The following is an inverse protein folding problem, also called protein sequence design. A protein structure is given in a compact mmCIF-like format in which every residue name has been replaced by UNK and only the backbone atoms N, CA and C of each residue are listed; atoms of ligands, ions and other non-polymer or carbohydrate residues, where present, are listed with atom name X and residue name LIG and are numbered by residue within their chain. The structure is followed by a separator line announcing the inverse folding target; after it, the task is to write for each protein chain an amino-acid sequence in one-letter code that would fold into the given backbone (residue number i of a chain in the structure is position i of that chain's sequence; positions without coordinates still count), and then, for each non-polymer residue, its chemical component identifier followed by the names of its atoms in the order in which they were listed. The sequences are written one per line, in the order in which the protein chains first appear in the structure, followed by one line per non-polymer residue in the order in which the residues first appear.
data_IF_992429328676
#
_entry.id   IF_992429328676
#
_cell.length_a   1.000
_cell.length_b   1.000
_cell.length_c   1.000
_cell.angle_alpha   90.00
_cell.angle_beta   90.00
_cell.angle_gamma   90.00
#
_symmetry.space_group_name_H-M   'P 1'
#
loop_
_entity.id
_entity.type
_entity.pdbx_description
1 polymer ?
#
# COMPACT_ATOMS: atom_id res chain seq x y z
N UNK A 1 -11.20 -13.79 29.87
CA UNK A 1 -12.57 -14.24 30.69
C UNK A 1 -13.30 -13.95 29.90
N UNK A 2 -13.88 -14.94 29.05
CA UNK A 2 -15.26 -15.53 28.46
C UNK A 2 -15.03 -15.14 26.81
N UNK A 3 -14.47 -16.10 26.15
CA UNK A 3 -14.94 -15.95 24.52
C UNK A 3 -15.98 -16.53 24.84
N UNK A 4 -17.11 -15.62 23.91
CA UNK A 4 -18.80 -16.77 23.60
C UNK A 4 -18.33 -17.00 21.99
N UNK A 5 -18.68 -18.19 21.16
CA UNK A 5 -18.39 -18.74 20.38
C UNK A 5 -20.35 -18.94 19.63
N UNK A 6 -20.82 -17.95 19.01
CA UNK A 6 -22.03 -18.02 18.33
C UNK A 6 -21.73 -18.90 17.15
N UNK A 7 -22.82 -20.00 17.27
CA UNK A 7 -23.03 -20.68 15.92
C UNK A 7 -23.67 -20.10 14.71
N UNK A 8 -23.45 -20.85 13.69
CA UNK A 8 -23.78 -20.62 12.28
C UNK A 8 -25.02 -20.89 12.42
N UNK A 9 -26.04 -19.86 12.54
CA UNK A 9 -27.24 -20.44 11.89
C UNK A 9 -27.47 -20.16 10.41
N UNK A 10 -27.91 -21.57 9.54
CA UNK A 10 -28.02 -21.37 7.85
C UNK A 10 -28.40 -20.14 7.91
N UNK A 11 -28.56 -19.01 6.67
CA UNK A 11 -29.58 -18.13 6.39
C UNK A 11 -28.98 -18.27 4.83
N UNK A 12 -30.31 -17.97 4.12
CA UNK A 12 -31.07 -18.56 2.63
C UNK A 12 -29.94 -17.57 1.97
N UNK A 13 -28.79 -18.32 0.74
CA UNK A 13 -28.58 -17.66 -0.34
C UNK A 13 -29.27 -17.03 -1.30
N UNK A 14 -28.72 -15.88 -1.27
CA UNK A 14 -29.56 -14.92 -2.37
C UNK A 14 -28.44 -15.09 -3.73
N UNK A 15 -28.97 -15.94 -4.52
CA UNK A 15 -28.28 -15.83 -5.60
C UNK A 15 -28.37 -14.84 -6.44
N UNK A 16 -27.60 -14.37 -6.78
CA UNK A 16 -27.30 -13.28 -7.83
C UNK A 16 -26.95 -13.93 -9.63
N UNK A 17 -28.07 -14.23 -9.71
CA UNK A 17 -28.23 -15.18 -11.44
C UNK A 17 -28.04 -14.06 -12.28
N UNK A 18 -26.94 -14.60 -13.24
CA UNK A 18 -26.59 -13.91 -14.48
C UNK A 18 -25.26 -13.42 -14.52
N UNK A 19 -23.95 -15.02 -15.14
CA UNK A 19 -23.38 -14.47 -16.11
C UNK A 19 -22.54 -15.49 -16.68
N UNK A 20 -22.60 -16.12 -17.41
CA UNK A 20 -21.70 -17.31 -18.45
C UNK A 20 -20.55 -17.55 -17.86
N UNK A 21 -20.30 -19.02 -17.14
CA UNK A 21 -18.93 -19.82 -17.30
C UNK A 21 -17.81 -19.10 -18.48
N UNK A 22 -17.09 -18.72 -18.47
CA UNK A 22 -15.55 -18.67 -19.10
C UNK A 22 -14.76 -19.51 -18.05
N UNK A 23 -14.23 -20.49 -17.96
CA UNK A 23 -13.87 -20.93 -17.46
C UNK A 23 -11.93 -20.32 -17.13
N UNK A 24 -11.46 -20.38 -16.06
CA UNK A 24 -10.43 -20.28 -15.72
C UNK A 24 -8.94 -21.11 -16.66
N UNK A 25 -9.53 -21.97 -17.33
CA UNK A 25 -8.57 -23.33 -18.27
C UNK A 25 -8.70 -22.71 -19.63
N UNK A 26 -8.97 -21.46 -19.98
CA UNK A 26 -8.41 -21.10 -21.32
C UNK A 26 -7.49 -19.75 -21.28
N UNK A 27 -7.04 -19.17 -20.18
CA UNK A 27 -5.45 -18.69 -19.89
C UNK A 27 -4.48 -19.40 -20.10
N UNK A 28 -4.36 -20.51 -20.23
CA UNK A 28 -3.11 -21.31 -20.25
C UNK A 28 -2.74 -21.99 -21.72
N UNK A 29 -3.71 -21.82 -22.65
CA UNK A 29 -3.36 -21.74 -24.28
C UNK A 29 -3.68 -20.28 -25.13
N UNK A 30 -2.43 -19.97 -25.57
CA UNK A 30 -1.97 -18.89 -26.38
C UNK A 30 -2.81 -18.88 -27.79
N UNK A 31 -2.88 -17.62 -28.09
CA UNK A 31 -3.67 -17.35 -29.50
C UNK A 31 -3.55 -15.49 -29.40
N UNK A 32 -2.68 -15.63 -30.58
CA UNK A 32 -2.53 -14.18 -30.93
C UNK A 32 -3.40 -13.27 -31.55
N UNK A 33 -3.87 -12.02 -31.01
CA UNK A 33 -4.41 -11.42 -31.63
C UNK A 33 -3.97 -9.84 -30.87
N UNK A 34 -3.32 -9.32 -31.61
CA UNK A 34 -2.83 -7.78 -31.43
C UNK A 34 -4.17 -6.85 -31.28
N UNK A 35 -4.47 -6.67 -29.81
CA UNK A 35 -5.27 -5.71 -29.25
C UNK A 35 -4.60 -5.31 -28.13
N UNK A 36 -4.21 -4.39 -28.19
CA UNK A 36 -3.59 -3.48 -26.37
C UNK A 36 -3.65 -4.40 -26.00
N UNK A 37 -2.70 -4.87 -24.89
CA UNK A 37 -3.69 -5.94 -23.65
C UNK A 37 -4.23 -5.23 -22.81
N UNK A 38 -5.19 -5.46 -22.33
CA UNK A 38 -5.83 -5.02 -21.01
C UNK A 38 -5.13 -6.13 -20.00
N UNK A 39 -4.43 -5.71 -19.34
CA UNK A 39 -3.59 -6.57 -18.15
C UNK A 39 -4.35 -6.51 -16.89
N UNK A 40 -4.89 -7.96 -16.79
CA UNK A 40 -5.97 -7.61 -15.65
C UNK A 40 -5.14 -7.08 -14.05
N UNK A 41 -5.80 -6.43 -13.63
CA UNK A 41 -7.33 -6.26 -13.22
C UNK A 41 -8.35 -5.51 -14.00
N UNK A 42 -7.72 -4.53 -15.03
CA UNK A 42 -8.43 -3.67 -15.27
C UNK A 42 -8.96 -3.71 -16.60
N UNK A 43 -9.64 -4.97 -16.79
CA UNK A 43 -10.70 -5.19 -18.32
C UNK A 43 -11.88 -4.93 -18.06
N UNK A 44 -12.22 -4.71 -17.60
CA UNK A 44 -13.91 -3.96 -17.49
C UNK A 44 -13.84 -2.92 -16.70
N UNK A 45 -13.32 -1.95 -16.51
CA UNK A 45 -13.24 -0.54 -15.96
C UNK A 45 -12.73 0.16 -16.91
N UNK A 46 -14.51 1.48 -16.86
CA UNK A 46 -14.34 2.51 -18.18
C UNK A 46 -13.57 3.87 -17.90
N UNK A 47 -12.53 4.15 -18.00
CA UNK A 47 -12.21 5.34 -17.28
C UNK A 47 -12.77 6.59 -18.29
N UNK A 48 -12.60 7.76 -17.77
CA UNK A 48 -13.22 9.29 -17.86
C UNK A 48 -12.56 9.88 -19.15
N UNK A 49 -12.90 10.23 -20.09
CA UNK A 49 -11.99 10.90 -21.24
C UNK A 49 -11.62 12.46 -20.13
N UNK A 50 -10.69 12.38 -19.93
CA UNK A 50 -10.12 13.88 -18.87
C UNK A 50 -10.37 15.56 -20.07
N UNK A 51 -9.55 14.81 -21.12
CA UNK A 51 -8.88 15.50 -22.68
C UNK A 51 -8.90 14.88 -23.71
N UNK A 52 -8.95 15.44 -24.76
CA UNK A 52 -8.96 14.52 -25.98
C UNK A 52 -7.45 13.60 -26.08
N UNK A 53 -7.96 12.49 -26.60
CA UNK A 53 -6.55 11.54 -27.18
C UNK A 53 -5.71 12.62 -28.22
N UNK A 54 -4.04 12.66 -28.01
CA UNK A 54 -3.09 13.67 -28.35
C UNK A 54 -2.42 12.71 -29.56
N UNK A 55 -2.54 11.42 -29.85
CA UNK A 55 -1.87 10.42 -30.67
C UNK A 55 -1.94 11.14 -31.97
N UNK A 56 -3.41 11.27 -32.45
CA UNK A 56 -4.01 11.82 -33.70
C UNK A 56 -3.80 13.30 -34.19
N UNK A 57 -3.48 14.18 -33.64
CA UNK A 57 -3.34 15.31 -33.45
C UNK A 57 -1.91 15.95 -33.11
N UNK A 58 -1.03 16.26 -34.53
CA UNK A 58 -0.03 17.18 -34.77
C UNK A 58 0.25 18.51 -34.17
N UNK A 59 0.37 18.90 -33.03
CA UNK A 59 0.24 19.94 -32.34
C UNK A 59 -1.06 20.44 -32.07
N UNK A 60 -1.85 20.25 -31.00
CA UNK A 60 -2.54 20.83 -30.33
C UNK A 60 -2.18 22.85 -29.73
N UNK A 61 -2.71 23.69 -29.74
CA UNK A 61 -2.76 24.79 -28.99
C UNK A 61 -3.61 24.90 -28.05
N UNK A 62 -3.03 25.15 -26.72
CA UNK A 62 -3.43 25.34 -25.36
C UNK A 62 -4.89 25.99 -24.99
N UNK A 63 -5.22 27.23 -25.92
CA UNK A 63 -5.83 28.71 -25.57
C UNK A 63 -7.26 27.61 -26.52
N UNK A 64 -7.13 26.02 -27.11
CA UNK A 64 -8.28 25.50 -27.32
C UNK A 64 -9.01 24.90 -26.51
N UNK A 65 -8.28 24.38 -25.25
CA UNK A 65 -8.84 23.47 -24.46
C UNK A 65 -9.96 24.63 -23.49
N UNK A 66 -10.37 23.44 -22.56
CA UNK A 66 -10.78 24.38 -20.88
C UNK A 66 -10.28 24.60 -20.28
N UNK A 67 -10.09 25.28 -18.96
CA UNK A 67 -9.64 24.95 -17.90
C UNK A 67 -9.41 24.23 -17.13
N UNK A 68 -10.62 23.34 -16.70
CA UNK A 68 -10.73 21.72 -16.41
C UNK A 68 -9.87 20.88 -17.14
N UNK A 69 -9.56 20.96 -18.44
CA UNK A 69 -8.54 20.19 -19.58
C UNK A 69 -7.19 20.53 -18.99
N UNK A 70 -6.85 21.90 -19.01
CA UNK A 70 -5.65 22.59 -18.91
C UNK A 70 -4.57 21.72 -17.57
N UNK A 71 -6.10 21.64 -16.14
CA UNK A 71 -5.39 21.35 -14.79
C UNK A 71 -4.87 20.16 -15.13
N UNK A 72 -6.25 18.91 -15.88
CA UNK A 72 -6.08 17.94 -15.40
C UNK A 72 -4.74 17.67 -16.15
N UNK A 73 -4.25 17.89 -17.87
CA UNK A 73 -2.93 17.55 -17.99
C UNK A 73 -1.68 18.33 -17.13
N UNK A 74 -2.48 19.23 -16.36
CA UNK A 74 -1.12 19.86 -15.49
C UNK A 74 -1.04 18.67 -14.67
N UNK A 75 -1.82 18.15 -13.98
CA UNK A 75 -1.56 16.75 -13.26
C UNK A 75 -1.09 16.22 -13.82
N UNK A 76 -1.54 15.71 -14.51
CA UNK A 76 -0.53 13.66 -15.78
C UNK A 76 0.79 14.69 -15.60
N UNK A 77 1.33 15.78 -16.26
CA UNK A 77 2.53 15.96 -16.10
C UNK A 77 3.12 16.51 -15.40
N UNK A 78 2.58 16.58 -14.33
CA UNK A 78 3.45 16.67 -12.80
C UNK A 78 3.99 17.73 -12.61
N UNK A 79 3.40 18.82 -13.03
CA UNK A 79 3.67 20.28 -12.65
C UNK A 79 2.38 21.32 -12.10
N UNK A 80 1.03 20.48 -11.78
CA UNK A 80 0.46 20.95 -10.75
C UNK A 80 1.00 20.83 -9.32
N UNK A 81 1.09 22.27 -8.78
CA UNK A 81 1.88 22.66 -7.65
C UNK A 81 1.94 22.06 -6.50
N UNK A 82 0.23 22.15 -6.23
CA UNK A 82 -0.29 21.71 -5.05
C UNK A 82 0.16 20.41 -4.73
N UNK A 83 0.28 19.22 -5.65
CA UNK A 83 0.09 18.12 -5.67
C UNK A 83 1.58 17.83 -5.38
N UNK A 84 2.35 18.49 -6.81
CA UNK A 84 4.10 18.09 -6.64
C UNK A 84 4.56 18.91 -5.33
N UNK A 85 4.04 19.61 -4.52
CA UNK A 85 4.46 20.30 -3.30
C UNK A 85 4.45 19.13 -1.80
N UNK A 86 3.22 18.88 -2.45
CA UNK A 86 2.67 17.48 -1.65
C UNK A 86 3.51 15.66 -1.60
N UNK A 87 3.66 15.67 -2.73
CA UNK A 87 4.23 14.89 -3.62
C UNK A 87 6.47 15.02 -2.54
N UNK A 88 6.78 16.28 -2.72
CA UNK A 88 8.24 16.27 -2.61
C UNK A 88 8.52 16.74 -0.69
N UNK A 89 6.95 16.62 -0.03
CA UNK A 89 7.36 16.77 1.45
C UNK A 89 7.13 15.13 1.99
N UNK A 90 8.55 15.50 3.14
CA UNK A 90 9.32 14.49 3.77
C UNK A 90 8.49 14.70 5.03
N UNK A 91 7.98 12.89 5.81
CA UNK A 91 7.94 13.31 6.92
C UNK A 91 8.86 13.51 8.30
N UNK A 92 8.70 14.36 8.89
CA UNK A 92 9.46 14.60 10.18
C UNK A 92 9.55 13.57 11.04
N UNK A 93 10.82 13.21 11.84
CA UNK A 93 10.57 12.05 12.41
C UNK A 93 9.48 12.94 13.92
N UNK A 94 9.50 11.68 14.62
CA UNK A 94 8.88 12.06 16.01
C UNK A 94 10.07 11.80 16.87
N UNK A 95 10.68 12.83 17.86
CA UNK A 95 11.75 12.59 18.47
C UNK A 95 11.13 12.36 19.80
N UNK A 96 11.45 11.75 21.10
CA UNK A 96 10.69 10.84 22.03
C UNK A 96 12.05 10.95 22.65
N UNK A 97 11.58 10.72 24.15
CA UNK A 97 12.90 10.36 25.22
C UNK A 97 12.90 8.87 25.24
N UNK A 98 14.15 8.77 25.45
CA UNK A 98 14.63 7.53 25.99
C UNK A 98 14.26 6.41 26.63
N UNK A 99 13.49 5.92 26.77
CA UNK A 99 13.59 4.75 27.74
C UNK A 99 13.64 3.38 27.68
N UNK A 100 14.79 3.05 28.56
CA UNK A 100 14.85 1.66 28.77
C UNK A 100 14.31 0.90 29.59
N UNK A 101 14.54 -1.06 29.40
CA UNK A 101 13.47 -1.71 30.10
C UNK A 101 14.39 -1.82 31.69
N UNK A 102 15.29 -2.04 31.38
CA UNK A 102 15.86 -2.81 32.34
C UNK A 102 16.13 -1.69 34.11
N UNK A 103 15.91 0.15 33.61
CA UNK A 103 16.23 1.20 34.44
C UNK A 103 15.00 1.90 35.03
N UNK A 104 15.37 1.65 36.53
CA UNK A 104 14.34 2.37 36.65
C UNK A 104 14.10 4.13 37.03
N UNK A 105 12.78 4.75 36.85
CA UNK A 105 12.61 5.87 36.43
C UNK A 105 13.05 6.81 37.37
N UNK A 106 13.89 6.56 38.34
CA UNK A 106 14.36 7.60 38.70
C UNK A 106 16.44 7.57 38.16
N UNK A 107 16.90 6.74 37.46
CA UNK A 107 17.96 6.66 36.83
C UNK A 107 17.94 7.10 35.10
N UNK A 108 16.86 7.02 34.71
CA UNK A 108 16.45 7.19 33.23
C UNK A 108 17.84 8.57 32.61
N UNK A 109 18.50 8.29 31.86
CA UNK A 109 19.18 9.96 31.48
C UNK A 109 18.02 10.60 30.75
N UNK A 110 17.73 12.14 31.45
CA UNK A 110 16.87 12.53 31.04
C UNK A 110 17.34 13.51 29.72
N UNK A 111 18.48 13.31 29.20
CA UNK A 111 18.64 14.10 27.87
C UNK A 111 18.50 13.31 26.70
N UNK A 112 18.66 11.84 26.70
CA UNK A 112 18.84 11.05 25.61
C UNK A 112 17.52 10.53 24.92
N UNK A 113 17.40 10.81 23.40
CA UNK A 113 16.71 10.82 22.57
C UNK A 113 16.46 9.62 21.49
N UNK A 114 15.41 9.31 20.97
CA UNK A 114 14.95 8.78 19.92
C UNK A 114 14.52 8.95 18.62
N UNK A 115 14.29 8.60 17.50
CA UNK A 115 13.60 9.10 16.35
C UNK A 115 12.71 8.13 16.16
N UNK A 116 11.46 8.07 15.41
CA UNK A 116 10.63 7.58 15.04
C UNK A 116 10.63 7.72 13.32
N UNK A 117 10.59 7.31 12.58
CA UNK A 117 9.80 7.45 11.07
C UNK A 117 8.35 7.13 11.18
N UNK A 118 7.85 8.04 10.83
CA UNK A 118 6.58 7.38 10.29
C UNK A 118 6.14 6.36 8.94
N UNK A 119 5.75 6.04 8.82
CA UNK A 119 5.26 4.72 7.94
C UNK A 119 4.04 4.81 8.24
N UNK A 120 3.24 4.19 6.60
CA UNK A 120 2.21 3.27 6.29
C UNK A 120 2.14 2.60 5.53
N UNK A 121 1.11 2.41 5.37
CA UNK A 121 0.55 0.96 5.00
C UNK A 121 0.85 1.30 2.90
N UNK A 122 0.76 0.57 2.00
CA UNK A 122 1.08 1.01 0.71
C UNK A 122 0.35 0.17 -0.55
N UNK A 123 0.05 0.43 -1.46
CA UNK A 123 -0.41 -0.99 -2.10
C UNK A 123 0.14 -1.46 -3.64
N UNK A 124 0.25 -2.45 -4.26
CA UNK A 124 0.89 -2.47 -5.64
C UNK A 124 0.49 -1.85 -6.78
N UNK A 125 1.67 -1.25 -7.47
CA UNK A 125 1.04 -0.18 -8.14
C UNK A 125 0.64 -0.97 -9.76
N UNK A 126 0.34 -2.38 -9.64
CA UNK A 126 -0.54 -3.21 -10.68
C UNK A 126 -2.01 -2.67 -11.07
N UNK A 127 -2.24 -2.21 -9.55
CA UNK A 127 -3.96 -1.95 -9.46
C UNK A 127 -4.35 -0.58 -9.64
N UNK A 128 -3.03 0.50 -10.25
CA UNK A 128 -3.10 1.50 -10.72
C UNK A 128 -3.34 0.99 -12.82
N UNK A 129 -4.25 1.43 -13.66
CA UNK A 129 -4.03 2.33 -14.96
C UNK A 129 -2.62 2.86 -15.00
N UNK A 130 -1.78 1.99 -16.16
CA UNK A 130 -0.63 2.76 -16.79
C UNK A 130 -0.99 2.81 -18.19
N UNK A 131 -1.36 3.81 -18.36
CA UNK A 131 -1.34 4.57 -19.28
C UNK A 131 0.29 4.42 -20.48
N UNK A 132 0.23 4.23 -21.63
CA UNK A 132 1.81 4.72 -22.49
C UNK A 132 1.76 6.10 -22.29
N UNK A 133 3.06 6.51 -21.88
CA UNK A 133 3.11 8.43 -22.23
C UNK A 133 2.66 8.84 -23.66
N UNK A 134 1.86 9.82 -23.62
CA UNK A 134 1.60 10.61 -24.73
C UNK A 134 2.13 12.17 -25.02
N UNK A 135 2.61 12.06 -25.80
CA UNK A 135 3.36 13.79 -26.25
C UNK A 135 2.42 14.54 -26.57
N UNK A 136 2.74 15.65 -25.49
CA UNK A 136 1.45 16.50 -25.20
C UNK A 136 2.48 17.85 -25.97
N UNK A 137 1.83 18.59 -26.20
CA UNK A 137 2.59 20.21 -26.47
C UNK A 137 1.98 21.29 -25.92
N UNK A 138 2.24 21.98 -24.82
CA UNK A 138 1.79 21.99 -23.66
C UNK A 138 2.27 23.81 -23.59
N UNK A 139 1.75 25.13 -23.79
CA UNK A 139 2.60 26.37 -23.65
C UNK A 139 4.06 26.63 -24.91
N UNK A 140 3.68 25.52 -25.71
CA UNK A 140 5.41 25.40 -26.34
C UNK A 140 6.25 24.94 -26.13
N UNK A 141 5.95 24.11 -24.98
CA UNK A 141 7.03 23.17 -24.29
C UNK A 141 6.19 21.93 -24.54
N UNK A 142 7.26 20.77 -25.27
CA UNK A 142 6.83 19.06 -25.47
C UNK A 142 6.91 18.13 -24.08
N UNK A 143 6.01 17.66 -23.88
CA UNK A 143 6.15 16.91 -22.43
C UNK A 143 5.24 16.09 -22.69
N UNK A 144 5.69 14.56 -22.01
CA UNK A 144 5.08 13.57 -21.98
C UNK A 144 4.38 13.29 -20.85
N UNK A 145 2.85 12.91 -21.07
CA UNK A 145 1.94 12.66 -19.66
C UNK A 145 1.38 11.58 -19.87
N UNK A 146 1.11 10.66 -18.93
CA UNK A 146 1.00 9.48 -18.44
C UNK A 146 -0.39 9.70 -18.21
N UNK A 147 -1.73 9.55 -19.00
CA UNK A 147 -2.72 9.62 -18.53
C UNK A 147 -3.50 9.12 -17.79
N UNK A 148 -4.09 9.53 -16.24
CA UNK A 148 -4.69 9.13 -14.98
C UNK A 148 -5.92 8.18 -15.49
N UNK A 149 -6.01 6.96 -15.76
CA UNK A 149 -7.57 6.42 -15.52
C UNK A 149 -8.25 6.90 -14.30
N UNK A 150 -9.06 7.36 -14.59
CA UNK A 150 -10.22 8.07 -13.13
C UNK A 150 -11.52 7.23 -13.88
N UNK A 151 -11.77 6.16 -13.05
CA UNK A 151 -12.96 5.09 -13.42
C UNK A 151 -14.40 6.12 -13.64
N UNK A 152 -15.27 5.83 -14.28
CA UNK A 152 -16.58 6.27 -14.61
C UNK A 152 -17.47 5.46 -13.36
N UNK A 153 -18.56 6.45 -12.79
CA UNK A 153 -19.38 6.62 -11.87
C UNK A 153 -20.27 6.14 -11.85
N UNK A 154 -21.13 4.74 -11.54
CA UNK A 154 -22.71 4.77 -11.22
C UNK A 154 -23.19 4.83 -10.35
N UNK A 155 -22.58 4.72 -9.27
CA UNK A 155 -23.40 5.12 -7.61
C UNK A 155 -22.49 6.22 -7.10
N UNK A 156 -23.65 6.66 -5.80
CA UNK A 156 -22.93 7.83 -5.29
C UNK A 156 -21.89 7.10 -3.96
N UNK A 157 -22.30 6.29 -3.08
CA UNK A 157 -21.59 5.67 -2.28
C UNK A 157 -21.47 3.83 -2.82
N UNK A 158 -20.35 3.23 -2.10
CA UNK A 158 -20.07 1.94 -2.05
C UNK A 158 -20.97 1.68 -1.16
N UNK A 159 -21.43 -0.10 -1.43
CA UNK A 159 -22.00 -0.95 -0.22
C UNK A 159 -21.19 -1.60 0.34
N UNK A 160 -20.29 -1.89 0.41
CA UNK A 160 -18.95 -2.02 0.85
C UNK A 160 -18.75 -1.82 2.44
N UNK A 161 -19.14 -1.76 3.57
CA UNK A 161 -19.62 -0.99 4.36
C UNK A 161 -18.22 -0.98 5.52
N UNK A 162 -17.68 -0.62 6.08
CA UNK A 162 -16.23 -0.97 6.95
C UNK A 162 -17.06 -1.22 8.04
N UNK A 163 -16.49 -2.60 8.78
CA UNK A 163 -17.27 -2.76 10.30
C UNK A 163 -18.65 -3.94 9.96
N UNK A 164 -19.26 -4.04 8.98
CA UNK A 164 -20.06 -5.15 8.38
C UNK A 164 -19.81 -5.89 7.57
N UNK A 165 -19.53 -7.35 8.30
CA UNK A 165 -18.89 -8.23 7.83
C UNK A 165 -19.54 -8.90 6.57
N UNK A 166 -20.87 -8.80 6.77
CA UNK A 166 -22.07 -9.47 5.75
C UNK A 166 -22.01 -8.31 4.46
N UNK A 167 -21.80 -7.22 4.63
CA UNK A 167 -21.24 -6.05 3.30
C UNK A 167 -20.03 -6.81 2.28
N UNK A 168 -19.78 -7.99 2.59
CA UNK A 168 -17.97 -8.33 2.39
C UNK A 168 -18.28 -9.60 1.85
N UNK A 169 -19.28 -10.20 1.26
CA UNK A 169 -19.36 -10.88 0.56
C UNK A 169 -18.19 -12.07 -0.66
N UNK A 170 -17.21 -11.42 -0.39
CA UNK A 170 -16.04 -12.00 -1.55
C UNK A 170 -15.41 -13.29 -0.86
N UNK A 171 -14.63 -13.54 -1.83
CA UNK A 171 -14.04 -15.07 -1.30
C UNK A 171 -12.46 -14.99 -2.61
N UNK A 172 -11.45 -15.94 -1.75
CA UNK A 172 -10.36 -16.15 -2.78
C UNK A 172 -10.15 -15.89 -4.45
N UNK A 173 -9.56 -15.38 -4.50
CA UNK A 173 -9.73 -15.02 -6.35
C UNK A 173 -10.67 -13.74 -6.53
N UNK A 174 -11.40 -13.21 -6.22
CA UNK A 174 -12.59 -12.46 -6.16
C UNK A 174 -12.08 -10.81 -6.40
N UNK A 175 -10.66 -10.72 -5.69
CA UNK A 175 -10.42 -9.41 -5.54
C UNK A 175 -10.56 -8.40 -6.65
N UNK A 176 -10.60 -9.10 -8.10
CA UNK A 176 -10.66 -8.23 -9.23
C UNK A 176 -12.28 -7.32 -9.08
N UNK A 177 -13.31 -8.29 -8.71
CA UNK A 177 -15.19 -7.65 -8.55
C UNK A 177 -14.90 -6.90 -7.34
N UNK A 178 -14.31 -7.13 -6.34
CA UNK A 178 -14.26 -6.35 -5.08
C UNK A 178 -13.70 -5.29 -5.23
N UNK A 179 -12.52 -5.05 -6.03
CA UNK A 179 -11.95 -4.01 -6.59
C UNK A 179 -13.02 -2.80 -7.46
N UNK A 180 -13.56 -3.48 -8.36
CA UNK A 180 -14.39 -3.15 -9.60
C UNK A 180 -15.58 -2.32 -8.50
N UNK A 181 -16.07 -2.97 -7.70
CA UNK A 181 -17.25 -2.42 -7.10
C UNK A 181 -16.53 -1.29 -6.61
N UNK A 182 -15.83 -0.66 -5.87
CA UNK A 182 -15.15 0.52 -5.65
C UNK A 182 -14.78 1.34 -6.67
N UNK A 183 -14.18 0.61 -8.13
CA UNK A 183 -14.04 1.70 -8.97
C UNK A 183 -15.25 2.63 -9.26
N UNK A 184 -16.52 1.80 -9.51
CA UNK A 184 -17.48 1.98 -9.90
C UNK A 184 -18.48 2.86 -9.13
N UNK A 185 -17.65 3.44 -7.86
CA UNK A 185 -18.79 4.45 -7.16
C UNK A 185 -17.94 6.22 -6.76
N UNK A 186 -18.62 7.07 -6.64
CA UNK A 186 -18.12 8.40 -6.05
C UNK A 186 -17.05 8.05 -5.03
N UNK A 187 -18.02 7.86 -4.07
CA UNK A 187 -17.30 7.45 -2.87
C UNK A 187 -17.31 6.09 -1.94
N UNK A 188 -16.41 6.17 -1.77
CA UNK A 188 -16.30 4.61 -0.58
C UNK A 188 -15.97 5.00 1.02
N UNK A 189 -17.18 4.37 1.79
CA UNK A 189 -16.40 4.27 3.52
C UNK A 189 -15.45 4.07 3.81
N UNK A 190 -14.59 4.88 4.83
CA UNK A 190 -13.09 4.37 5.47
C UNK A 190 -13.35 4.82 6.71
N UNK A 191 -12.59 4.37 7.61
CA UNK A 191 -12.75 4.90 8.74
C UNK A 191 -11.62 4.23 9.76
N UNK A 192 -11.26 4.67 10.85
CA UNK A 192 -10.22 3.92 11.97
C UNK A 192 -10.79 2.80 12.58
N UNK A 193 -10.40 1.77 12.41
CA UNK A 193 -10.43 0.22 13.16
C UNK A 193 -9.82 -0.02 14.26
N UNK A 194 -8.73 -0.79 14.65
CA UNK A 194 -7.96 -1.56 15.41
C UNK A 194 -6.73 -0.43 14.84
N UNK A 195 -6.44 0.64 13.94
CA UNK A 195 -5.51 1.57 13.74
C UNK A 195 -6.68 3.04 13.22
N UNK A 196 -5.61 3.67 12.48
CA UNK A 196 -5.99 4.83 11.72
C UNK A 196 -5.62 4.66 10.25
N UNK A 197 -4.21 3.91 10.20
CA UNK A 197 -4.10 3.24 8.99
C UNK A 197 -4.17 1.68 8.83
N UNK A 198 -5.19 1.18 7.82
CA UNK A 198 -5.76 0.14 7.63
C UNK A 198 -5.54 0.05 5.54
N UNK A 199 -5.53 -1.65 5.42
CA UNK A 199 -5.64 -1.67 3.55
C UNK A 199 -6.23 -1.01 3.36
N UNK A 200 -7.75 -1.04 3.69
CA UNK A 200 -8.88 -0.66 2.97
C UNK A 200 -8.70 0.89 2.15
N UNK A 201 -8.27 1.58 2.72
CA UNK A 201 -7.76 3.32 2.40
C UNK A 201 -7.16 3.00 0.88
N UNK A 202 -6.20 2.31 1.30
CA UNK A 202 -5.45 2.30 -0.45
C UNK A 202 -6.18 1.07 -1.19
N UNK A 203 -6.88 0.05 -0.53
CA UNK A 203 -8.17 -0.49 -1.60
C UNK A 203 -9.06 0.39 -2.12
N UNK A 204 -9.49 1.04 -1.48
CA UNK A 204 -10.75 2.40 -2.23
C UNK A 204 -9.65 3.09 -3.43
N UNK A 205 -8.44 3.77 -2.78
CA UNK A 205 -7.77 4.17 -3.61
C UNK A 205 -6.94 3.76 -4.52
N UNK A 206 -6.65 2.79 -4.80
CA UNK A 206 -5.70 1.71 -6.19
C UNK A 206 -7.15 1.47 -6.84
N UNK A 207 -8.05 1.27 -7.01
CA UNK A 207 -9.30 1.43 -6.83
C UNK A 207 -9.83 2.35 -7.87
N UNK A 208 -9.35 3.65 -7.64
CA UNK A 208 -10.13 4.94 -8.54
C UNK A 208 -10.76 5.49 -8.00
N UNK A 209 -11.06 5.57 -6.80
CA UNK A 209 -12.19 6.10 -6.15
C UNK A 209 -11.76 6.70 -4.85
N UNK A 210 -12.67 7.50 -4.62
CA UNK A 210 -12.03 8.65 -3.26
C UNK A 210 -12.87 7.90 -2.08
N UNK A 211 -11.96 8.01 -0.74
CA UNK A 211 -12.30 7.38 0.44
C UNK A 211 -12.88 8.81 1.08
N UNK A 212 -14.22 8.40 1.29
CA UNK A 212 -14.84 9.44 2.19
C UNK A 212 -14.64 8.83 4.04
N UNK A 213 -13.53 9.15 4.43
CA UNK A 213 -12.49 8.75 5.18
C UNK A 213 -13.41 9.36 6.25
N UNK A 214 -14.53 9.28 7.43
CA UNK A 214 -15.32 9.30 8.71
C UNK A 214 -14.00 9.23 9.90
N UNK A 215 -14.27 11.02 10.59
CA UNK A 215 -13.39 11.42 11.57
C UNK A 215 -11.79 11.58 11.43
N UNK A 216 -11.63 11.76 9.98
CA UNK A 216 -10.09 11.73 9.72
C UNK A 216 -9.87 13.19 10.36
N UNK A 217 -9.96 14.11 10.66
CA UNK A 217 -9.63 15.26 11.59
C UNK A 217 -9.00 15.16 12.83
N UNK A 218 -9.73 14.11 13.30
CA UNK A 218 -9.19 13.65 14.93
C UNK A 218 -8.05 12.30 14.77
N UNK A 219 -7.44 12.47 13.29
CA UNK A 219 -6.32 11.68 13.05
C UNK A 219 -5.10 12.37 13.83
N UNK A 220 -3.84 12.12 14.98
CA UNK A 220 -3.03 13.01 15.11
C UNK A 220 -1.92 13.22 13.94
N UNK A 221 -0.83 14.16 14.64
CA UNK A 221 0.05 14.41 13.41
C UNK A 221 0.84 13.64 13.14
N UNK A 222 1.37 12.66 13.68
CA UNK A 222 2.14 11.52 12.69
C UNK A 222 1.32 10.54 12.78
N UNK A 223 0.05 10.39 12.15
CA UNK A 223 -0.80 9.79 11.78
C UNK A 223 -1.23 9.56 10.46
N UNK A 224 -1.04 8.51 9.75
CA UNK A 224 -1.53 8.73 8.35
C UNK A 224 -0.49 10.01 7.88
N UNK A 225 0.57 9.86 7.84
CA UNK A 225 1.51 10.71 7.26
C UNK A 225 1.43 10.90 5.80
N UNK A 226 1.27 9.40 5.31
CA UNK A 226 2.08 9.88 3.80
C UNK A 226 0.20 9.82 2.99
N UNK A 227 -0.46 9.81 4.02
CA UNK A 227 -2.20 9.85 3.15
C UNK A 227 -2.38 11.52 2.75
N UNK A 228 -2.93 11.93 1.75
CA UNK A 228 -3.16 13.23 1.35
C UNK A 228 -4.37 13.96 1.82
N UNK A 229 -4.48 14.21 3.83
CA UNK A 229 -5.43 14.28 4.39
C UNK A 229 -6.21 15.48 4.50
N UNK A 230 -5.60 16.46 3.50
CA UNK A 230 -6.30 17.77 3.36
C UNK A 230 -7.30 17.51 1.78
N UNK A 231 -6.63 16.84 0.93
CA UNK A 231 -7.45 16.43 -0.04
C UNK A 231 -8.51 15.63 0.16
N UNK A 232 -8.53 14.57 0.92
CA UNK A 232 -9.43 14.05 1.08
C UNK A 232 -10.16 14.51 2.04
N UNK A 233 -10.22 15.57 2.98
CA UNK A 233 -11.05 16.67 3.71
C UNK A 233 -12.09 17.82 2.66
N UNK A 234 -11.54 17.91 1.93
CA UNK A 234 -12.09 18.80 0.67
C UNK A 234 -12.86 18.11 -0.25
N UNK A 235 -12.38 17.08 -0.90
CA UNK A 235 -13.27 15.94 -1.13
C UNK A 235 -14.19 15.81 -0.66
N UNK A 236 -14.61 15.34 0.87
CA UNK A 236 -15.52 15.07 1.87
C UNK A 236 -16.67 16.39 2.19
N UNK A 237 -16.11 17.51 1.81
CA UNK A 237 -16.61 19.14 2.08
C UNK A 237 -17.18 19.61 1.00
N UNK A 238 -17.36 18.77 -0.59
CA UNK A 238 -18.17 19.73 -1.48
C UNK A 238 -19.37 19.43 -1.44
N UNK A 239 -19.81 20.04 -1.65
CA UNK A 239 -21.51 20.41 -1.37
C UNK A 239 -22.45 19.48 -2.38
N UNK A 240 -23.09 18.90 -1.44
CA UNK A 240 -24.52 17.94 -1.95
C UNK A 240 -24.12 16.23 -1.75
N UNK A 241 -22.75 16.26 -1.00
CA UNK A 241 -22.30 14.93 -0.48
C UNK A 241 -23.08 14.62 1.05
N UNK A 242 -23.55 13.79 0.94
CA UNK A 242 -24.22 13.60 2.38
C UNK A 242 -24.33 12.16 2.80
N UNK A 243 -23.44 12.24 3.85
CA UNK A 243 -22.56 10.86 4.48
C UNK A 243 -23.88 9.70 5.11
N UNK A 244 -24.63 10.88 5.95
CA UNK A 244 -25.75 10.25 6.84
C UNK A 244 -26.67 9.41 5.92
N UNK A 245 -26.96 10.01 4.93
CA UNK A 245 -27.50 8.95 3.17
C UNK A 245 -26.79 8.31 2.83
N UNK A 246 -25.79 8.13 2.53
CA UNK A 246 -24.93 7.39 1.53
C UNK A 246 -25.57 7.85 -0.14
N UNK A 247 -25.61 9.48 0.26
CA UNK A 247 -25.83 10.15 -0.99
C UNK A 247 -25.53 11.06 -1.83
N UNK A 248 -25.60 11.79 -3.23
CA UNK A 248 -25.08 12.87 -3.36
C UNK A 248 -26.51 13.71 -3.87
N UNK A 249 -26.39 15.03 -3.79
CA UNK A 249 -27.35 15.62 -4.16
C UNK A 249 -26.62 16.10 -5.80
N UNK A 250 -27.09 15.17 -6.70
CA UNK A 250 -26.23 16.23 -7.96
C UNK A 250 -26.82 17.21 -8.72
N UNK A 251 -27.78 18.06 -8.15
CA UNK A 251 -27.88 19.63 -8.11
C UNK A 251 -26.57 20.53 -7.78
N UNK A 252 -26.92 20.11 -6.68
CA UNK A 252 -25.64 20.81 -6.71
C UNK A 252 -23.93 20.18 -6.19
N UNK A 253 -24.00 18.97 -5.99
CA UNK A 253 -22.19 18.61 -6.86
C UNK A 253 -22.17 18.65 -7.66
N UNK A 254 -21.10 19.59 -7.51
CA UNK A 254 -19.85 20.28 -7.97
C UNK A 254 -18.99 19.15 -8.94
N UNK A 255 -18.75 18.31 -9.93
CA UNK A 255 -18.10 17.31 -10.54
C UNK A 255 -16.90 17.61 -11.16
N UNK A 256 -16.70 18.88 -11.56
CA UNK A 256 -15.69 19.41 -12.25
C UNK A 256 -14.67 19.29 -11.01
N UNK A 257 -14.95 19.74 -9.93
CA UNK A 257 -14.32 19.87 -8.52
C UNK A 257 -13.89 18.27 -7.90
N UNK A 258 -14.82 17.75 -8.00
CA UNK A 258 -14.71 16.51 -7.28
C UNK A 258 -13.73 15.48 -8.58
N UNK A 259 -13.58 15.41 -9.81
CA UNK A 259 -12.72 15.01 -11.10
C UNK A 259 -11.65 15.99 -10.47
N UNK A 260 -10.90 16.86 -10.43
CA UNK A 260 -10.29 17.10 -10.12
C UNK A 260 -9.16 17.46 -8.78
N UNK A 261 -9.99 16.55 -7.70
CA UNK A 261 -9.67 16.23 -6.73
C UNK A 261 -9.40 14.81 -6.38
N UNK A 262 -10.19 14.00 -7.32
CA UNK A 262 -10.01 12.54 -7.50
C UNK A 262 -8.61 12.27 -8.18
N UNK A 263 -8.32 13.31 -9.07
CA UNK A 263 -6.83 12.96 -10.38
C UNK A 263 -5.77 13.91 -9.10
N UNK A 264 -6.05 14.58 -8.27
CA UNK A 264 -4.36 14.75 -7.27
C UNK A 264 -4.71 13.67 -6.62
N UNK A 265 -5.72 13.02 -5.86
CA UNK A 265 -5.42 12.19 -5.12
C UNK A 265 -4.83 10.73 -5.55
N UNK A 266 -4.86 10.65 -6.68
CA UNK A 266 -4.70 9.23 -6.92
C UNK A 266 -3.26 9.50 -7.78
N UNK A 267 -2.83 11.01 -7.94
CA UNK A 267 -1.47 11.36 -8.30
C UNK A 267 -0.41 11.00 -7.53
N UNK A 268 -0.76 11.80 -6.28
CA UNK A 268 -0.22 11.63 -5.18
C UNK A 268 -0.34 10.05 -4.86
N UNK A 269 -1.15 9.42 -4.81
CA UNK A 269 -1.19 7.93 -4.29
C UNK A 269 0.04 7.45 -5.29
N UNK A 270 0.11 7.26 -6.75
CA UNK A 270 0.76 6.93 -7.63
C UNK A 270 2.58 7.13 -7.17
N UNK A 271 2.32 8.20 -6.86
CA UNK A 271 3.92 8.62 -6.49
C UNK A 271 4.49 8.89 -5.07
N UNK A 272 3.82 8.47 -3.96
CA UNK A 272 3.94 8.28 -2.76
C UNK A 272 2.95 7.01 -2.38
N UNK A 273 2.41 6.74 -2.08
CA UNK A 273 1.89 5.62 -1.51
C UNK A 273 1.97 3.93 -2.15
N UNK A 274 2.63 3.85 -2.94
CA UNK A 274 2.98 2.61 -3.88
C UNK A 274 3.99 2.25 -2.93
N UNK A 275 4.02 0.73 -2.74
CA UNK A 275 5.36 -0.15 -1.65
C UNK A 275 6.27 0.18 -2.27
N UNK A 276 6.90 0.44 -3.77
CA UNK A 276 7.84 0.79 -4.18
C UNK A 276 8.36 2.11 -3.55
N UNK A 277 7.38 3.26 -3.58
CA UNK A 277 7.59 4.55 -2.77
C UNK A 277 8.23 4.82 -1.83
N UNK A 278 7.35 3.93 -1.05
CA UNK A 278 7.48 3.51 0.97
C UNK A 278 8.89 3.10 1.21
N UNK A 279 9.32 2.07 0.26
CA UNK A 279 10.61 1.53 0.39
C UNK A 279 11.81 2.26 -0.27
N UNK A 280 11.70 3.37 -1.19
CA UNK A 280 12.39 4.31 -2.05
C UNK A 280 12.16 5.59 -0.48
N UNK A 281 11.38 5.94 0.28
CA UNK A 281 11.49 6.35 1.65
C UNK A 281 12.11 6.01 2.67
N UNK A 282 12.34 4.94 3.23
CA UNK A 282 12.76 4.30 3.73
C UNK A 282 14.12 4.42 3.53
N UNK A 283 14.86 4.23 2.12
CA UNK A 283 16.36 4.29 1.69
C UNK A 283 16.93 5.94 1.87
N UNK A 284 16.13 6.87 1.41
CA UNK A 284 15.75 8.19 1.16
C UNK A 284 16.32 8.64 2.60
N UNK A 285 15.56 8.20 3.71
CA UNK A 285 15.28 8.84 5.26
C UNK A 285 16.79 8.49 5.92
N UNK A 286 16.84 6.97 5.63
CA UNK A 286 18.30 6.70 6.42
C UNK A 286 19.49 7.14 5.38
N UNK A 287 19.25 8.42 4.45
CA UNK A 287 20.45 8.45 3.33
C UNK A 287 21.49 7.30 2.47
N UNK A 288 20.63 5.68 2.01
CA UNK A 288 21.15 4.42 1.67
C UNK A 288 21.59 4.96 0.45
N UNK A 289 22.85 4.68 0.00
CA UNK A 289 23.97 5.30 -1.15
C UNK A 289 22.88 4.34 -2.37
N UNK A 290 22.96 5.05 -3.45
CA UNK A 290 22.27 4.62 -4.96
C UNK A 290 23.84 3.66 -5.85
N UNK A 291 25.16 4.09 -5.67
CA UNK A 291 26.00 3.87 -6.27
C UNK A 291 26.93 2.78 -5.85
N UNK A 292 26.54 2.24 -4.30
CA UNK A 292 27.21 0.28 -4.49
C UNK A 292 26.59 -0.40 -4.97
N UNK A 293 27.11 -1.69 -4.56
CA UNK A 293 27.27 -2.87 -4.99
C UNK A 293 25.80 -3.36 -3.81
N UNK A 294 24.91 -3.46 -4.05
CA UNK A 294 23.62 -4.18 -2.89
C UNK A 294 24.08 -5.15 -2.53
N UNK A 295 24.33 -5.44 -1.57
CA UNK A 295 23.62 -7.15 -0.85
C UNK A 295 22.81 -6.46 0.24
N UNK A 296 21.45 -6.97 0.22
CA UNK A 296 20.46 -6.51 1.42
C UNK A 296 19.93 -7.78 2.04
N UNK A 297 19.77 -7.67 3.40
CA UNK A 297 18.65 -8.81 3.87
C UNK A 297 17.77 -8.66 4.74
N UNK A 298 17.22 -9.07 4.42
CA UNK A 298 15.69 -8.89 4.97
C UNK A 298 15.14 -9.88 6.12
N UNK A 299 14.84 -9.93 7.04
CA UNK A 299 14.48 -10.71 8.12
C UNK A 299 13.03 -11.05 8.24
N UNK A 300 12.48 -11.83 7.33
CA UNK A 300 11.14 -11.95 7.72
C UNK A 300 10.25 -13.18 8.40
N UNK A 301 9.08 -13.08 9.22
CA UNK A 301 8.64 -14.35 9.43
C UNK A 301 7.56 -14.97 8.40
N UNK A 302 7.29 -16.09 8.52
CA UNK A 302 5.70 -17.42 7.77
C UNK A 302 4.36 -16.34 8.08
N UNK A 303 4.21 -16.04 9.68
CA UNK A 303 2.63 -15.52 9.67
C UNK A 303 2.50 -14.13 8.90
N UNK A 304 1.38 -14.40 8.39
CA UNK A 304 1.27 -12.78 7.83
C UNK A 304 0.92 -12.03 8.21
N UNK A 305 1.12 -10.86 7.75
CA UNK A 305 1.18 -9.32 8.57
C UNK A 305 1.29 -8.50 6.81
N UNK A 306 0.36 -7.74 6.81
CA UNK A 306 0.30 -6.34 5.77
C UNK A 306 1.73 -5.27 5.44
N UNK A 307 2.01 -5.15 6.99
CA UNK A 307 3.29 -4.51 6.61
C UNK A 307 4.60 -5.05 5.91
N UNK A 308 4.87 -6.35 6.76
CA UNK A 308 5.90 -7.09 6.28
C UNK A 308 5.92 -7.19 4.83
N UNK A 309 4.40 -7.59 4.31
CA UNK A 309 4.32 -8.25 3.07
C UNK A 309 4.34 -7.21 1.59
N UNK A 310 3.66 -5.87 2.44
CA UNK A 310 4.06 -4.90 1.25
C UNK A 310 5.53 -4.23 1.51
N UNK A 311 6.12 -4.28 2.55
CA UNK A 311 7.59 -3.57 2.49
C UNK A 311 8.32 -4.59 1.64
N UNK A 312 8.24 -6.12 2.08
CA UNK A 312 8.69 -7.23 1.31
C UNK A 312 8.59 -6.91 0.02
N UNK A 313 7.69 -6.73 -0.92
CA UNK A 313 7.26 -6.05 -1.93
C UNK A 313 7.83 -4.83 -2.82
N UNK A 314 7.83 -3.96 -2.16
CA UNK A 314 8.68 -3.22 -2.09
C UNK A 314 10.15 -3.12 -2.31
N UNK A 315 10.84 -3.55 -1.40
CA UNK A 315 12.53 -3.88 -1.64
C UNK A 315 12.89 -4.51 -2.95
N UNK A 316 11.69 -5.79 -2.46
CA UNK A 316 12.33 -6.47 -4.09
C UNK A 316 12.29 -5.66 -5.12
N UNK A 317 11.33 -5.22 -5.49
CA UNK A 317 10.70 -4.05 -6.78
C UNK A 317 12.33 -2.96 -7.19
N UNK A 318 12.73 -2.83 -5.65
CA UNK A 318 14.15 -1.44 -5.72
C UNK A 318 15.45 -3.01 -6.41
N UNK A 319 15.18 -4.23 -4.87
CA UNK A 319 16.70 -4.98 -5.30
C UNK A 319 16.70 -5.77 -6.15
N UNK A 320 15.86 -6.46 -6.43
CA UNK A 320 16.14 -7.82 -7.10
C UNK A 320 16.53 -8.88 -6.37
N UNK A 321 17.71 -9.10 -7.52
CA UNK A 321 18.23 -10.29 -7.22
C UNK A 321 19.53 -10.17 -5.99
N UNK A 322 19.53 -8.20 -5.44
CA UNK A 322 20.58 -7.82 -4.41
C UNK A 322 19.94 -8.56 -3.12
N UNK A 323 18.50 -8.50 -3.24
CA UNK A 323 17.76 -8.93 -2.08
C UNK A 323 17.74 -10.28 -1.36
N UNK A 324 18.30 -10.51 -0.20
CA UNK A 324 17.96 -11.65 0.34
C UNK A 324 17.20 -12.05 1.38
N UNK A 325 16.25 -12.65 1.42
CA UNK A 325 15.04 -12.96 2.19
C UNK A 325 14.93 -13.76 3.53
N UNK A 326 15.36 -13.80 4.27
CA UNK A 326 15.32 -15.17 5.27
C UNK A 326 13.98 -15.16 6.19
N UNK A 327 13.58 -16.16 6.22
CA UNK A 327 12.32 -16.64 6.23
C UNK A 327 10.86 -16.29 5.54
N UNK A 328 11.43 -16.03 4.36
CA UNK A 328 10.61 -15.79 2.84
C UNK A 328 9.15 -16.30 3.27
N UNK A 329 8.12 -15.60 3.21
CA UNK A 329 6.81 -16.20 2.77
C UNK A 329 6.50 -17.00 1.42
N UNK A 330 6.14 -18.16 1.10
CA UNK A 330 5.94 -18.84 0.26
C UNK A 330 4.85 -18.25 -0.78
N UNK A 331 3.17 -17.49 -0.17
CA UNK A 331 2.25 -16.89 -0.81
C UNK A 331 1.85 -15.48 -1.16
N UNK A 332 3.50 -14.90 -0.96
CA UNK A 332 3.96 -13.86 -2.25
C UNK A 332 4.08 -14.46 -3.80
N UNK A 333 4.85 -15.49 -3.62
CA UNK A 333 5.49 -15.78 -4.69
C UNK A 333 4.62 -16.92 -5.50
N UNK A 334 4.29 -17.75 -5.19
CA UNK A 334 3.62 -18.95 -5.57
C UNK A 334 2.69 -19.94 -4.39
N UNK A 335 1.03 -20.29 -5.14
CA UNK A 335 0.45 -21.29 -4.54
C UNK A 335 1.11 -22.20 -4.14
N UNK A 336 0.66 -22.84 -2.48
CA UNK A 336 1.32 -24.12 -2.05
C UNK A 336 1.04 -25.11 -2.69
N UNK A 337 1.94 -25.81 -3.79
CA UNK A 337 1.73 -26.40 -4.24
C UNK A 337 1.91 -27.92 -3.29
N UNK A 338 1.07 -28.44 -2.97
CA UNK A 338 1.66 -29.48 -2.09
C UNK A 338 0.96 -30.66 -3.31
N UNK A 339 2.08 -31.82 -3.90
CA UNK A 339 1.84 -32.24 -4.66
C UNK A 339 0.10 -32.99 -4.64
N UNK A 340 -0.17 -32.95 -3.58
CA UNK A 340 -1.87 -33.51 -2.78
C UNK A 340 -2.93 -32.87 -3.17
N UNK A 341 -2.50 -31.28 -2.90
CA UNK A 341 -3.94 -30.14 -2.75
C UNK A 341 -4.30 -29.86 -4.21
N UNK A 342 -5.66 -29.85 -3.62
CA UNK A 342 -7.00 -29.39 -4.65
C UNK A 342 -6.76 -28.16 -4.68
N UNK A 343 -7.63 -27.69 -5.71
CA UNK A 343 -8.01 -26.30 -5.54
C UNK A 343 -8.36 -25.76 -4.46
N UNK A 344 -9.56 -26.68 -3.92
CA UNK A 344 -10.29 -26.05 -2.69
C UNK A 344 -9.55 -26.47 -1.32
N UNK A 345 -8.35 -27.18 -1.71
CA UNK A 345 -7.17 -27.35 -0.29
C UNK A 345 -6.53 -25.64 -0.39
N UNK A 346 -6.07 -25.36 -1.63
CA UNK A 346 -5.46 -23.85 -2.14
C UNK A 346 -6.85 -22.69 -1.45
N UNK A 347 -7.93 -23.06 -1.85
CA UNK A 347 -8.97 -22.25 -1.42
C UNK A 347 -9.62 -21.74 -0.03
N UNK A 348 -8.69 -23.13 0.55
CA UNK A 348 -9.33 -23.45 1.90
C UNK A 348 -8.09 -22.46 3.09
N UNK A 349 -7.14 -22.58 2.25
CA UNK A 349 -5.79 -22.29 3.08
C UNK A 349 -5.51 -20.69 3.03
N UNK A 350 -5.72 -20.49 1.71
CA UNK A 350 -6.00 -18.76 1.08
C UNK A 350 -7.29 -18.00 2.29
N UNK A 351 -8.18 -18.65 2.61
CA UNK A 351 -9.11 -18.17 3.22
C UNK A 351 -9.18 -17.73 4.93
N UNK A 352 -8.48 -19.75 5.42
CA UNK A 352 -8.10 -19.19 6.87
C UNK A 352 -6.71 -19.36 7.61
N UNK A 353 -6.15 -18.77 6.39
CA UNK A 353 -4.51 -18.48 7.21
C UNK A 353 -4.00 -17.26 6.75
N UNK A 354 -4.36 -16.77 5.59
CA UNK A 354 -4.49 -15.36 4.98
C UNK A 354 -5.62 -14.39 5.53
N UNK A 355 -4.75 -13.04 5.66
CA UNK A 355 -5.75 -12.03 6.67
C UNK A 355 -6.24 -11.41 5.37
N UNK A 356 -7.58 -11.12 5.14
CA UNK A 356 -8.48 -10.47 3.83
C UNK A 356 -7.92 -11.41 2.62
N UNK A 357 -8.08 -12.70 3.06
CA UNK A 357 -8.05 -13.67 1.52
C UNK A 357 -6.56 -13.55 0.85
N UNK A 358 -5.57 -12.76 1.18
CA UNK A 358 -4.29 -12.45 0.54
C UNK A 358 -4.61 -10.95 -0.11
N UNK A 359 -6.02 -10.30 -0.26
CA UNK A 359 -6.11 -9.17 -1.13
C UNK A 359 -4.69 -8.32 -1.24
N UNK A 360 -4.44 -7.33 -2.18
CA UNK A 360 -2.94 -6.54 -2.03
C UNK A 360 -1.90 -7.57 -2.23
N UNK A 361 -1.76 -8.53 -1.57
CA UNK A 361 -0.28 -8.89 -1.27
C UNK A 361 0.21 -10.30 -1.90
N UNK A 362 -1.22 -11.44 -1.94
CA UNK A 362 -0.88 -12.83 -2.44
C UNK A 362 -0.64 -12.55 -3.59
N UNK A 363 0.80 -13.68 -4.24
CA UNK A 363 1.29 -13.25 -5.19
C UNK A 363 1.56 -12.05 -5.95
N UNK A 364 1.97 -10.81 -5.74
CA UNK A 364 2.60 -10.35 -6.13
C UNK A 364 4.07 -10.44 -6.39
N UNK A 365 4.58 -11.06 -5.80
CA UNK A 365 5.91 -11.51 -6.04
C UNK A 365 6.55 -12.62 -7.25
N UNK A 366 4.78 -13.32 -8.00
CA UNK A 366 5.15 -14.54 -8.39
C UNK A 366 6.33 -14.18 -9.56
N UNK A 367 6.27 -13.11 -9.96
CA UNK A 367 7.88 -13.01 -11.54
C UNK A 367 8.94 -13.06 -10.34
N UNK A 368 9.37 -13.08 -9.30
CA UNK A 368 10.57 -13.23 -8.32
C UNK A 368 10.52 -14.33 -7.19
N UNK A 369 9.86 -15.88 -8.51
CA UNK A 369 9.74 -16.99 -7.30
C UNK A 369 10.80 -17.26 -7.43
N UNK A 370 11.86 -17.34 -8.46
CA UNK A 370 13.08 -17.73 -8.55
C UNK A 370 13.77 -17.67 -6.85
N UNK A 371 13.92 -16.19 -6.88
CA UNK A 371 14.36 -15.37 -5.74
C UNK A 371 14.01 -16.25 -4.27
N UNK A 372 12.93 -16.76 -4.15
CA UNK A 372 12.54 -17.39 -3.36
C UNK A 372 13.30 -18.53 -2.82
N UNK A 373 13.09 -19.19 -3.53
CA UNK A 373 14.18 -20.51 -4.00
C UNK A 373 15.13 -20.89 -3.86
N UNK A 374 16.21 -19.16 -4.15
CA UNK A 374 17.04 -19.45 -3.51
C UNK A 374 17.60 -18.98 -2.15
N UNK A 375 17.01 -18.56 -1.59
CA UNK A 375 16.58 -17.57 -0.19
C UNK A 375 16.61 -19.01 0.47
N UNK A 376 15.57 -19.60 0.27
CA UNK A 376 15.39 -21.25 1.02
C UNK A 376 16.31 -22.12 0.95
N UNK A 377 16.91 -21.93 -0.41
CA UNK A 377 18.30 -23.08 -0.21
C UNK A 377 19.58 -22.48 0.81
N UNK A 378 19.70 -21.28 0.20
CA UNK A 378 20.70 -20.53 0.59
C UNK A 378 21.03 -19.86 2.45
N UNK A 379 19.84 -19.78 2.76
CA UNK A 379 19.59 -18.91 3.81
C UNK A 379 19.20 -19.97 5.05
N UNK A 380 20.01 -20.65 5.54
CA UNK A 380 19.68 -21.71 6.88
C UNK A 380 19.95 -20.24 7.81
N UNK A 381 19.38 -20.85 9.12
CA UNK A 381 20.25 -20.25 10.34
C UNK A 381 21.62 -20.00 10.93
N UNK A 382 21.99 -21.38 10.27
CA UNK A 382 23.85 -21.20 10.73
C UNK A 382 24.23 -20.17 9.54
N UNK A 383 23.81 -20.40 8.40
CA UNK A 383 24.54 -19.42 7.20
C UNK A 383 24.04 -17.77 7.46
N UNK A 384 22.93 -17.44 8.04
CA UNK A 384 22.59 -16.47 8.27
C UNK A 384 23.62 -15.66 9.17
N UNK A 385 23.55 -16.02 10.24
CA UNK A 385 24.30 -15.94 11.49
C UNK A 385 25.71 -15.63 11.21
N UNK A 386 26.57 -16.87 10.20
CA UNK A 386 27.61 -16.48 9.71
C UNK A 386 27.97 -15.36 8.28
N UNK A 387 26.85 -15.13 7.79
CA UNK A 387 26.99 -13.68 6.93
C UNK A 387 26.93 -12.75 7.75
N UNK A 388 26.07 -12.44 8.63
CA UNK A 388 25.90 -11.22 9.89
C UNK A 388 27.12 -11.05 9.90
N UNK A 389 28.03 -11.79 10.82
CA UNK A 389 29.18 -11.66 11.51
C UNK A 389 30.21 -11.37 10.30
N UNK A 390 30.09 -12.01 9.05
CA UNK A 390 31.05 -11.18 8.31
C UNK A 390 30.54 -10.42 7.60
N UNK A 391 30.09 -9.28 7.91
CA UNK A 391 29.24 -8.26 7.63
C UNK A 391 29.16 -8.28 5.95
N UNK A 392 28.31 -9.40 5.86
CA UNK A 392 28.05 -9.72 4.11
C UNK A 392 27.11 -8.14 3.32
N UNK A 393 25.89 -8.34 4.24
CA UNK A 393 25.46 -7.09 4.34
C UNK A 393 26.09 -5.85 4.00
N UNK A 394 25.19 -5.18 3.13
CA UNK A 394 25.54 -3.62 2.97
C UNK A 394 24.22 -2.86 3.75
N UNK A 395 23.05 -3.37 4.04
CA UNK A 395 21.87 -3.20 4.75
C UNK A 395 21.01 -4.31 5.11
N UNK A 396 20.51 -4.47 6.48
CA UNK A 396 19.77 -5.35 7.62
C UNK A 396 18.34 -4.66 7.40
N UNK A 397 17.93 -5.24 7.16
CA UNK A 397 16.04 -5.06 6.96
C UNK A 397 15.34 -6.17 8.03
N UNK A 398 14.42 -5.60 9.62
CA UNK A 398 13.77 -6.18 10.10
C UNK A 398 12.24 -6.25 9.37
N UNK A 399 11.52 -6.94 9.03
CA UNK A 399 10.33 -6.47 8.14
C UNK A 399 9.24 -6.31 9.31
N UNK A 400 9.22 -7.11 10.41
CA UNK A 400 8.71 -6.89 11.82
C UNK A 400 9.32 -7.14 12.57
N UNK A 401 9.75 -6.56 14.12
CA UNK A 401 10.53 -5.99 14.65
C UNK A 401 10.27 -6.69 15.69
N UNK A 402 9.00 -6.91 16.22
CA UNK A 402 8.06 -7.45 17.50
C UNK A 402 8.00 -8.79 17.31
N UNK A 403 8.31 -9.29 15.85
CA UNK A 403 7.54 -10.52 15.90
C UNK A 403 8.78 -11.94 15.73
N UNK A 404 9.49 -10.39 15.02
CA UNK A 404 10.92 -11.13 14.85
C UNK A 404 12.65 -10.60 15.00
N UNK A 405 12.48 -10.43 16.37
CA UNK A 405 13.91 -9.79 16.36
C UNK A 405 15.03 -10.86 17.05
N UNK A 406 14.94 -12.63 16.76
CA UNK A 406 16.32 -12.64 17.66
C UNK A 406 17.19 -12.87 16.59
N UNK A 407 17.40 -12.69 16.04
CA UNK A 407 18.93 -12.40 15.25
C UNK A 407 19.25 -10.92 15.58
N UNK A 408 18.54 -9.87 15.93
CA UNK A 408 18.68 -8.59 16.47
C UNK A 408 20.05 -7.89 17.30
N UNK A 409 20.05 -8.42 18.30
CA UNK A 409 21.12 -8.55 19.44
C UNK A 409 22.51 -8.76 18.59
N UNK A 410 22.45 -10.01 17.55
CA UNK A 410 23.82 -10.48 16.94
C UNK A 410 23.89 -8.98 15.95
N UNK A 411 23.08 -8.68 14.84
CA UNK A 411 22.74 -7.84 13.94
C UNK A 411 23.47 -6.53 14.79
N UNK A 412 22.77 -5.76 15.75
CA UNK A 412 22.88 -4.63 16.99
C UNK A 412 24.76 -4.75 17.03
N UNK A 413 25.52 -5.91 17.25
CA UNK A 413 26.83 -5.96 17.40
C UNK A 413 27.75 -6.37 16.43
N UNK A 414 27.22 -6.20 15.09
CA UNK A 414 27.98 -6.47 13.57
C UNK A 414 27.40 -5.02 13.04
N UNK A 415 26.87 -4.73 13.21
CA UNK A 415 26.33 -3.38 12.07
C UNK A 415 26.14 -2.25 12.69
N UNK A 416 26.43 -1.12 12.32
CA UNK A 416 26.37 0.61 12.68
C UNK A 416 24.66 0.54 12.90
N UNK A 417 23.98 1.10 13.45
CA UNK A 417 22.57 1.93 13.22
C UNK A 417 22.34 2.25 11.62
N UNK A 418 23.43 2.68 11.06
CA UNK A 418 22.44 3.77 9.71
C UNK A 418 22.38 2.26 9.06
N UNK A 419 22.53 0.97 9.24
CA UNK A 419 22.72 -0.28 8.10
C UNK A 419 21.68 -0.54 8.59
N UNK A 420 21.22 -0.58 9.87
CA UNK A 420 19.98 -1.37 10.28
C UNK A 420 18.69 -0.58 10.17
N UNK A 421 17.75 -1.23 9.16
CA UNK A 421 16.64 -0.63 9.70
C UNK A 421 15.28 -1.79 10.61
N UNK A 422 14.40 -1.25 11.06
CA UNK A 422 13.48 -1.40 11.67
C UNK A 422 12.40 -1.88 11.48
N UNK A 423 10.93 -2.26 11.24
CA UNK A 423 10.07 -2.37 10.56
C UNK A 423 8.78 -2.70 11.52
N UNK A 424 7.92 -1.72 11.98
CA UNK A 424 7.18 -1.64 12.72
C UNK A 424 5.82 -1.42 12.99
N UNK A 425 5.07 -2.70 12.14
CA UNK A 425 3.69 -2.44 11.85
C UNK A 425 2.63 -3.18 13.07
N UNK A 426 3.25 -2.78 14.07
CA UNK A 426 1.95 -3.55 15.32
C UNK A 426 0.83 -2.64 15.52
N UNK A 427 -0.23 -3.07 15.46
CA UNK A 427 -1.44 -2.60 16.08
C UNK A 427 -1.53 -1.86 17.73
N UNK A 428 -0.08 -2.94 18.42
CA UNK A 428 0.16 -3.22 19.79
C UNK A 428 0.57 -1.83 20.17
N UNK A 429 -0.35 -1.01 20.75
CA UNK A 429 0.14 0.50 21.72
C UNK A 429 1.55 0.54 22.06
N UNK A 430 1.78 0.23 22.85
CA UNK A 430 2.54 -0.08 24.10
C UNK A 430 3.85 -1.23 24.12
N UNK A 431 5.45 -0.66 23.72
CA UNK A 431 6.37 -1.81 24.09
C UNK A 431 7.98 -0.60 24.37
N UNK A 432 8.07 -1.26 25.57
CA UNK A 432 9.43 -0.57 25.85
C UNK A 432 10.58 -0.43 25.65
N UNK A 433 10.58 -2.18 24.33
CA UNK A 433 11.89 -2.70 23.63
C UNK A 433 11.58 -1.34 22.49
N UNK A 434 10.78 -0.71 22.17
CA UNK A 434 11.00 -0.01 20.63
C UNK A 434 12.07 1.18 21.20
N UNK A 435 12.20 1.62 22.34
CA UNK A 435 13.03 2.83 22.47
C UNK A 435 14.75 2.18 22.29
N UNK A 436 14.83 1.17 22.99
CA UNK A 436 15.78 0.01 22.59
C UNK A 436 16.20 -0.12 20.92
N UNK A 437 15.71 -0.75 20.63
CA UNK A 437 15.47 -0.68 19.31
C UNK A 437 15.89 0.69 18.05
N UNK A 438 15.08 1.51 18.50
CA UNK A 438 15.31 2.74 18.17
C UNK A 438 16.31 3.78 18.67
N UNK A 439 17.41 3.16 19.40
CA UNK A 439 18.52 3.94 19.81
C UNK A 439 19.60 3.29 18.76
N UNK A 440 19.26 1.71 18.28
CA UNK A 440 20.56 1.12 17.70
C UNK A 440 20.48 0.61 16.03
N UNK A 441 18.93 1.12 15.60
CA UNK A 441 18.25 1.08 14.03
C UNK A 441 17.48 2.41 13.86
N UNK A 442 17.30 2.95 12.56
CA UNK A 442 16.69 3.48 11.92
C UNK A 442 14.83 2.85 11.87
N UNK A 443 14.05 3.53 13.22
CA UNK A 443 12.87 3.10 13.34
C UNK A 443 11.79 3.22 12.41
N UNK A 444 11.27 2.67 11.77
CA UNK A 444 9.87 2.76 11.11
C UNK A 444 8.48 2.62 11.64
N UNK A 445 7.57 3.43 12.63
CA UNK A 445 6.48 3.08 12.87
C UNK A 445 5.55 3.53 12.09
N UNK A 446 4.33 2.36 11.63
CA UNK A 446 3.10 2.57 10.96
C UNK A 446 1.94 3.96 11.67
N UNK A 447 2.19 3.65 13.04
CA UNK A 447 1.06 4.58 13.85
C UNK A 447 1.93 5.18 14.74
N UNK A 448 2.01 6.34 15.24
CA UNK A 448 2.81 7.08 15.74
C UNK A 448 1.69 8.05 16.91
N UNK A 449 1.71 7.70 18.29
CA UNK A 449 0.87 8.39 18.85
C UNK A 449 1.38 9.91 19.02
N UNK A 450 0.85 10.78 19.34
CA UNK A 450 1.23 12.06 19.95
C UNK A 450 1.97 12.35 21.07
N UNK A 451 1.69 11.43 21.83
CA UNK A 451 2.66 11.34 23.42
C UNK A 451 3.59 10.50 23.12
N UNK A 452 4.60 10.74 23.10
CA UNK A 452 5.07 8.69 23.08
C UNK A 452 5.31 7.70 24.08
N UNK A 453 4.72 8.38 25.47
CA UNK A 453 4.44 7.14 26.15
C UNK A 453 3.34 6.31 26.18
N UNK A 454 2.33 6.94 25.11
CA UNK A 454 1.41 5.84 24.56
C UNK A 454 1.76 5.11 23.58
N UNK A 455 2.97 4.82 22.97
CA UNK A 455 3.72 3.48 22.53
C UNK A 455 4.97 3.09 23.11
N UNK A 456 5.59 3.69 24.09
CA UNK A 456 7.25 3.64 24.56
C UNK A 456 7.08 2.83 25.74
#
# INVERSE_FOLDING_TARGET
MDLILGQVHNIPLIVANGYSNTSWEDYLNGANVVLAPCIEPHCEIECMTLYPDFTSKQNLDTYSLSEEERQHISIDAGTDKLVNDMINEYPVPKICPYRASDITSEQQPTNTTVEYFPLAFGFNEHYLFNTNPTKVSFNRNVMYVNQMCLPKKSKDFSDLLPGRGETYGFRFGEELEYRRIYSSVYYAITMMKGGWDCNRHYEILSSGTMPYFDDLENAGSFMLVHLPKTLLLEARAIIGVRRDHMKIDHRQFNLTQYRLLLHRVLYYTKYRLTTRKLAEYILKTIHYPRSINHSVLLIAHQVPDYMKELMLHGFTQIFGSSLHVYNSPRYLYSYPKHKQWTFNNTKEYYAEELYGFGYGYALSLRKYAKLHERDKRDLTNETVVENIKNNRYTLIIFGSILRSNHLFPLVARHYYKSRIVVIDGEDKLKSIKRSEYARLASYFLREIPDKCGDFT
#
